data_IF_876188874189
#
_entry.id   IF_876188874189
#
_cell.length_a   1.000
_cell.length_b   1.000
_cell.length_c   1.000
_cell.angle_alpha   90.00
_cell.angle_beta   90.00
_cell.angle_gamma   90.00
#
_symmetry.space_group_name_H-M   'P 1'
#
loop_
_entity.id
_entity.type
_entity.pdbx_description
1 polymer ?
#
# COMPACT_ATOMS: atom_id res chain seq x y z
N UNK A 1 -1.22 -16.67 -9.53
CA UNK A 1 -1.89 -17.32 -8.54
C UNK A 1 -2.86 -15.73 -8.31
N UNK A 2 -4.56 -16.19 -8.47
CA UNK A 2 -5.76 -15.20 -7.95
C UNK A 2 -6.09 -15.10 -7.05
N UNK A 3 -5.09 -15.46 -5.75
CA UNK A 3 -5.29 -15.67 -4.53
C UNK A 3 -4.95 -14.59 -3.56
N UNK A 4 -5.69 -13.76 -3.00
CA UNK A 4 -6.49 -12.43 -2.18
C UNK A 4 -6.30 -12.95 -0.64
N UNK A 5 -6.19 -14.29 -0.37
CA UNK A 5 -5.83 -14.89 0.64
C UNK A 5 -5.08 -14.81 1.29
N UNK A 6 -4.44 -14.10 2.34
CA UNK A 6 -3.24 -14.05 2.58
C UNK A 6 -3.27 -15.17 3.94
N UNK A 7 -4.13 -15.15 5.14
CA UNK A 7 -4.23 -16.53 6.32
C UNK A 7 -5.52 -17.24 5.93
N UNK A 8 -5.67 -18.50 6.78
CA UNK A 8 -4.02 -18.83 7.22
C UNK A 8 -2.90 -19.05 6.96
N UNK A 9 -1.41 -19.02 7.57
CA UNK A 9 -0.63 -19.55 7.21
C UNK A 9 -0.07 -20.95 7.71
N UNK A 10 -0.17 -22.07 6.15
CA UNK A 10 0.29 -23.61 6.06
C UNK A 10 1.25 -23.82 5.23
N UNK A 11 1.86 -24.70 6.04
CA UNK A 11 3.26 -24.94 5.01
C UNK A 11 3.19 -26.63 5.00
N UNK A 12 4.06 -27.17 4.32
CA UNK A 12 4.49 -28.88 4.14
C UNK A 12 5.26 -28.91 5.40
N UNK A 13 4.84 -29.63 6.10
CA UNK A 13 5.23 -30.52 6.91
C UNK A 13 6.14 -31.67 6.66
N UNK A 14 7.75 -31.93 6.65
CA UNK A 14 8.39 -32.87 5.69
C UNK A 14 8.73 -33.92 6.96
N UNK A 15 8.55 -34.73 6.69
CA UNK A 15 9.02 -36.32 7.53
C UNK A 15 9.45 -37.49 7.02
N UNK A 16 9.77 -38.69 7.15
CA UNK A 16 10.32 -39.15 6.51
C UNK A 16 9.35 -40.07 6.26
N UNK A 17 9.75 -40.77 4.67
CA UNK A 17 8.77 -42.06 3.91
C UNK A 17 7.85 -41.04 3.25
N UNK A 18 7.62 -39.88 3.05
CA UNK A 18 6.52 -38.34 2.94
C UNK A 18 6.56 -38.93 1.29
N UNK A 19 5.46 -38.91 0.66
CA UNK A 19 5.54 -38.92 -0.63
C UNK A 19 5.03 -37.55 -1.07
N UNK A 20 5.56 -36.90 -1.88
CA UNK A 20 5.39 -35.41 -2.40
C UNK A 20 4.52 -35.40 -3.35
N UNK A 21 3.65 -34.32 -3.71
CA UNK A 21 2.62 -33.98 -4.91
C UNK A 21 2.84 -32.57 -5.38
N UNK A 22 2.57 -32.29 -6.42
CA UNK A 22 2.51 -31.01 -7.03
C UNK A 22 1.61 -29.89 -5.67
N UNK A 23 0.77 -30.19 -5.04
CA UNK A 23 -0.28 -30.10 -3.98
C UNK A 23 0.63 -29.47 -3.01
N UNK A 24 2.17 -30.23 -2.45
CA UNK A 24 2.70 -30.08 -1.37
C UNK A 24 3.61 -28.84 -1.63
N UNK A 25 3.97 -28.94 -3.11
CA UNK A 25 5.03 -27.79 -3.71
C UNK A 25 4.30 -26.59 -3.92
N UNK A 26 2.83 -26.52 -4.83
CA UNK A 26 2.54 -25.52 -4.83
C UNK A 26 1.87 -24.71 -3.19
N UNK A 27 1.54 -25.73 -1.92
CA UNK A 27 1.38 -25.11 -0.64
C UNK A 27 2.77 -24.42 -0.33
N UNK A 28 4.01 -24.79 -0.42
CA UNK A 28 5.11 -24.21 -0.37
C UNK A 28 4.96 -22.53 -0.80
N UNK A 29 4.68 -22.89 -2.12
CA UNK A 29 5.00 -21.71 -2.90
C UNK A 29 3.74 -20.17 -2.25
N UNK A 30 2.77 -20.96 -2.12
CA UNK A 30 1.44 -20.36 -1.47
C UNK A 30 1.89 -19.76 -0.25
N UNK A 31 2.46 -20.40 0.61
CA UNK A 31 3.43 -20.29 2.48
C UNK A 31 3.98 -19.14 2.01
N UNK A 32 5.61 -19.03 1.04
CA UNK A 32 6.03 -18.11 1.20
C UNK A 32 5.56 -16.94 0.69
N UNK A 33 5.08 -16.97 -0.65
CA UNK A 33 4.62 -15.43 -0.98
C UNK A 33 2.77 -14.71 -0.34
N UNK A 34 2.39 -15.93 0.54
CA UNK A 34 1.76 -15.15 1.56
C UNK A 34 2.60 -14.41 2.45
N UNK A 35 3.61 -15.08 3.14
CA UNK A 35 4.33 -14.20 4.44
C UNK A 35 5.21 -13.18 3.93
N UNK A 36 5.46 -13.46 2.08
CA UNK A 36 5.99 -11.99 2.04
C UNK A 36 5.12 -10.52 1.77
N UNK A 37 4.03 -11.13 0.83
CA UNK A 37 2.93 -10.27 0.49
C UNK A 37 2.42 -9.57 2.00
N UNK A 38 2.29 -10.63 3.26
CA UNK A 38 1.52 -10.25 4.44
C UNK A 38 2.73 -9.04 4.94
N UNK A 39 3.62 -9.29 5.05
CA UNK A 39 4.87 -8.50 5.14
C UNK A 39 5.09 -7.01 4.63
N UNK A 40 4.92 -7.05 3.34
CA UNK A 40 4.97 -5.98 2.39
C UNK A 40 3.87 -5.04 2.86
N UNK A 41 2.72 -5.83 2.72
CA UNK A 41 1.36 -4.89 3.07
C UNK A 41 1.63 -4.24 4.85
N UNK A 42 2.44 -4.98 5.48
CA UNK A 42 2.63 -4.50 6.86
C UNK A 42 3.61 -4.05 7.22
N UNK A 43 4.32 -3.51 6.32
CA UNK A 43 5.47 -2.71 6.74
C UNK A 43 5.60 -1.35 5.75
N UNK A 44 5.45 -2.01 4.33
CA UNK A 44 5.67 -1.08 3.48
C UNK A 44 4.37 -0.14 2.60
N UNK A 45 2.96 -0.94 2.77
CA UNK A 45 1.83 -0.72 2.52
C UNK A 45 1.64 -0.64 0.62
N UNK A 46 0.92 0.25 0.38
CA UNK A 46 0.85 0.38 -1.12
C UNK A 46 1.54 0.98 -1.88
N UNK A 47 1.53 1.24 -3.18
CA UNK A 47 1.58 2.43 -4.30
C UNK A 47 3.45 2.20 -4.88
N UNK A 48 3.67 3.17 -5.86
CA UNK A 48 5.00 3.36 -5.86
C UNK A 48 5.99 3.09 -4.94
N UNK A 49 7.40 2.51 -5.47
CA UNK A 49 8.42 1.89 -4.56
C UNK A 49 9.90 3.04 -5.15
N UNK A 50 9.81 2.74 -6.46
CA UNK A 50 10.74 3.59 -7.23
C UNK A 50 10.20 3.90 -8.62
N UNK A 51 11.10 4.55 -9.49
CA UNK A 51 10.61 4.73 -11.13
C UNK A 51 9.05 5.26 -11.08
N UNK A 52 8.60 4.44 -12.35
CA UNK A 52 7.05 4.82 -12.73
C UNK A 52 6.78 5.51 -13.32
N UNK A 53 7.97 6.71 -13.45
CA UNK A 53 7.41 8.50 -13.95
C UNK A 53 6.51 8.05 -15.51
N UNK A 54 5.94 8.94 -15.40
CA UNK A 54 5.10 8.65 -16.80
C UNK A 54 5.38 10.06 -17.75
N UNK A 55 5.66 9.89 -18.62
CA UNK A 55 5.87 11.16 -19.59
C UNK A 55 5.15 10.80 -20.85
N UNK A 56 4.55 12.47 -20.93
CA UNK A 56 4.14 12.38 -22.06
C UNK A 56 4.57 12.71 -24.08
N UNK A 57 4.41 11.81 -24.70
CA UNK A 57 4.97 11.26 -25.87
C UNK A 57 3.90 12.35 -26.92
N UNK A 58 4.74 12.76 -28.40
CA UNK A 58 3.57 12.63 -29.38
C UNK A 58 2.73 11.72 -29.84
N UNK A 59 1.69 12.41 -30.62
CA UNK A 59 0.57 11.46 -30.73
C UNK A 59 -0.14 10.28 -30.01
N UNK A 60 -0.89 11.34 -28.99
CA UNK A 60 -1.19 10.55 -27.59
C UNK A 60 -0.53 9.31 -27.12
N UNK A 61 1.04 9.61 -26.98
CA UNK A 61 1.78 8.56 -26.49
C UNK A 61 2.15 8.33 -24.98
N UNK A 62 2.04 7.56 -24.61
CA UNK A 62 3.20 8.19 -23.09
C UNK A 62 4.23 7.18 -23.07
N UNK A 63 5.23 7.58 -21.93
CA UNK A 63 6.78 6.80 -21.82
C UNK A 63 6.32 6.27 -20.21
N UNK A 64 5.94 5.22 -19.89
CA UNK A 64 6.67 4.67 -18.58
C UNK A 64 7.37 4.00 -18.23
N UNK A 65 8.26 4.90 -17.31
CA UNK A 65 9.67 4.26 -16.95
C UNK A 65 9.84 3.18 -16.14
N UNK A 66 11.23 2.69 -16.29
CA UNK A 66 11.33 1.36 -15.47
C UNK A 66 11.40 1.63 -13.90
N UNK A 67 10.43 0.84 -12.98
CA UNK A 67 10.51 0.69 -11.42
C UNK A 67 9.66 -0.37 -10.93
N UNK A 68 9.11 -0.13 -9.50
CA UNK A 68 8.28 -1.38 -9.02
C UNK A 68 7.38 -0.49 -8.08
N UNK A 69 6.06 -1.28 -7.79
CA UNK A 69 5.72 -1.13 -6.90
C UNK A 69 4.95 -1.87 -6.06
N UNK A 70 4.19 -1.74 -5.19
CA UNK A 70 3.14 -2.55 -4.10
C UNK A 70 2.07 -2.32 -4.60
N UNK A 71 0.95 -3.86 -4.56
CA UNK A 71 -0.52 -3.39 -4.42
C UNK A 71 -1.11 -3.88 -3.63
N UNK A 72 -2.29 -3.95 -3.38
CA UNK A 72 -3.30 -3.66 -2.34
C UNK A 72 -3.34 -4.80 -1.54
N UNK A 73 -2.78 -5.90 -2.22
CA UNK A 73 -2.71 -7.47 -1.47
C UNK A 73 -0.90 -7.69 -1.41
N UNK A 74 -0.33 -6.46 -1.43
CA UNK A 74 1.43 -6.82 -1.03
C UNK A 74 2.13 -7.27 -1.88
N UNK A 75 1.04 -7.64 -3.32
CA UNK A 75 2.50 -8.02 -4.74
C UNK A 75 3.17 -7.15 -5.01
N UNK A 76 4.42 -7.48 -5.21
CA UNK A 76 5.45 -6.57 -6.23
C UNK A 76 5.16 -6.81 -7.40
N UNK A 77 4.98 -5.13 -7.82
CA UNK A 77 5.03 -5.26 -9.78
C UNK A 77 6.41 -4.29 -10.62
N UNK A 78 7.20 -5.16 -10.99
CA UNK A 78 8.57 -4.71 -11.60
C UNK A 78 8.17 -4.53 -12.73
N UNK A 79 8.42 -2.96 -13.41
CA UNK A 79 8.36 -2.63 -15.10
C UNK A 79 9.94 -2.87 -14.97
N UNK A 80 10.76 -3.66 -15.99
CA UNK A 80 11.86 -3.68 -15.55
C UNK A 80 12.49 -2.96 -16.83
N UNK A 81 11.69 -2.71 -17.58
CA UNK A 81 12.29 -1.64 -19.20
C UNK A 81 11.04 -1.03 -19.55
N UNK A 82 11.17 0.32 -19.67
CA UNK A 82 10.55 1.57 -19.77
C UNK A 82 9.32 1.24 -21.24
N UNK A 83 8.57 1.29 -21.35
CA UNK A 83 7.64 1.01 -22.24
C UNK A 83 6.87 2.26 -23.08
N UNK A 84 7.11 1.85 -24.51
CA UNK A 84 5.81 3.47 -25.03
C UNK A 84 4.33 2.80 -25.15
N UNK A 85 3.63 3.73 -24.79
CA UNK A 85 2.15 2.81 -25.10
C UNK A 85 1.62 3.87 -25.54
N UNK A 86 0.66 3.85 -26.76
CA UNK A 86 -0.29 5.09 -27.04
C UNK A 86 -1.66 4.45 -26.49
N UNK A 87 -2.28 5.51 -25.60
CA UNK A 87 -3.45 5.81 -24.65
C UNK A 87 -4.62 5.04 -25.43
N UNK A 88 -4.59 5.01 -27.03
CA UNK A 88 -6.14 4.22 -27.69
C UNK A 88 -5.57 2.67 -27.42
N UNK A 89 -4.58 2.28 -27.28
CA UNK A 89 -4.32 0.44 -26.98
C UNK A 89 -4.69 -0.28 -25.48
N UNK A 90 -4.68 0.97 -24.63
CA UNK A 90 -4.58 0.78 -23.31
C UNK A 90 -6.06 0.23 -23.24
N UNK A 91 -6.05 -1.18 -22.20
CA UNK A 91 -7.45 -0.99 -21.75
C UNK A 91 -8.23 0.30 -21.24
N UNK A 92 -9.35 -0.19 -21.32
CA UNK A 92 -9.95 0.74 -20.47
C UNK A 92 -10.55 2.55 -21.16
N UNK A 93 -9.57 2.55 -22.48
CA UNK A 93 -9.67 3.72 -23.23
C UNK A 93 -10.74 4.18 -23.61
N UNK A 94 -11.54 3.14 -23.89
CA UNK A 94 -13.06 3.21 -24.66
C UNK A 94 -13.83 3.50 -23.61
N UNK A 95 -13.65 3.30 -22.71
CA UNK A 95 -14.84 3.29 -21.35
C UNK A 95 -14.40 4.75 -20.57
N UNK A 96 -13.58 5.37 -21.05
CA UNK A 96 -13.66 6.60 -20.37
C UNK A 96 -14.41 7.33 -21.30
N UNK A 97 -15.05 8.48 -20.59
CA UNK A 97 -16.74 9.44 -20.68
C UNK A 97 -16.35 10.93 -20.31
N UNK A 98 -15.72 11.08 -19.08
CA UNK A 98 -14.68 12.22 -18.30
C UNK A 98 -13.54 12.91 -19.10
N UNK A 99 -13.65 13.86 -18.57
CA UNK A 99 -12.04 14.67 -18.89
C UNK A 99 -10.78 14.22 -18.54
N UNK A 100 -11.01 13.74 -17.21
CA UNK A 100 -9.59 13.01 -16.41
C UNK A 100 -9.74 11.62 -16.22
N UNK A 101 -8.85 10.72 -16.69
CA UNK A 101 -8.48 9.46 -16.36
C UNK A 101 -7.25 8.74 -15.35
N UNK A 102 -6.93 8.00 -14.39
CA UNK A 102 -5.73 7.59 -14.42
C UNK A 102 -5.37 6.28 -14.95
N UNK A 103 -3.99 6.71 -15.20
CA UNK A 103 -3.32 5.33 -15.37
C UNK A 103 -2.77 4.65 -13.91
N UNK A 104 -3.36 2.95 -14.08
CA UNK A 104 -3.38 2.49 -13.29
C UNK A 104 -2.18 0.90 -14.09
N UNK A 105 -1.80 0.66 -12.54
CA UNK A 105 -0.78 -0.63 -12.88
C UNK A 105 -1.16 -1.82 -12.12
N UNK A 106 -1.56 -2.99 -12.64
CA UNK A 106 -1.97 -4.06 -11.79
C UNK A 106 -1.22 -5.26 -12.08
N UNK A 107 -0.88 -6.21 -10.98
CA UNK A 107 0.04 -7.39 -10.96
C UNK A 107 -0.91 -8.40 -12.13
N UNK A 108 0.19 -9.31 -12.85
CA UNK A 108 -0.61 -10.12 -13.80
C UNK A 108 0.11 -11.63 -13.84
N UNK A 109 -0.39 -12.49 -14.10
CA UNK A 109 0.21 -14.14 -14.35
C UNK A 109 -0.11 -14.53 -15.41
N UNK A 110 1.13 -14.92 -16.46
CA UNK A 110 0.77 -15.48 -17.58
C UNK A 110 1.34 -16.67 -17.06
N UNK A 111 0.46 -18.02 -17.44
CA UNK A 111 0.99 -19.76 -17.66
C UNK A 111 2.03 -19.36 -18.86
N UNK A 112 2.61 -19.62 -19.00
CA UNK A 112 3.72 -19.71 -19.94
C UNK A 112 4.66 -21.59 -20.14
N UNK A 113 5.43 -21.39 -21.32
CA UNK A 113 5.68 -22.64 -21.81
C UNK A 113 5.13 -23.79 -21.69
N UNK A 114 4.53 -23.97 -22.58
CA UNK A 114 3.50 -25.51 -22.70
C UNK A 114 4.37 -26.17 -23.28
N UNK A 115 4.28 -27.54 -22.20
CA UNK A 115 4.66 -29.08 -22.63
C UNK A 115 3.45 -29.87 -23.02
N UNK A 116 4.32 -30.87 -22.94
CA UNK A 116 3.23 -32.08 -23.01
C UNK A 116 3.52 -32.96 -22.06
N UNK A 117 1.96 -33.18 -21.30
CA UNK A 117 1.87 -34.14 -20.39
C UNK A 117 1.74 -35.55 -21.08
N UNK A 118 2.25 -36.54 -20.96
CA UNK A 118 1.91 -38.13 -21.44
C UNK A 118 1.11 -38.43 -20.39
N UNK A 119 1.17 -37.96 -19.25
CA UNK A 119 -0.04 -38.52 -17.96
C UNK A 119 -1.34 -37.97 -17.67
N UNK A 120 -1.56 -37.09 -18.76
CA UNK A 120 -3.24 -36.84 -18.62
C UNK A 120 -4.16 -37.26 -18.52
N UNK A 121 -5.14 -36.97 -17.68
CA UNK A 121 -5.79 -38.16 -17.79
C UNK A 121 -7.43 -37.47 -19.29
N UNK A 122 -6.84 -36.56 -19.58
CA UNK A 122 -8.39 -35.98 -20.44
C UNK A 122 -7.21 -35.57 -21.86
N UNK A 123 -7.50 -35.93 -23.12
CA UNK A 123 -7.08 -35.25 -24.35
C UNK A 123 -6.73 -33.20 -24.06
N UNK A 124 -7.96 -32.94 -23.20
CA UNK A 124 -7.93 -30.92 -22.86
C UNK A 124 -6.46 -30.97 -22.69
N UNK A 125 -5.75 -31.62 -21.66
CA UNK A 125 -4.78 -31.94 -20.48
C UNK A 125 -3.47 -32.24 -21.07
N UNK A 126 -3.30 -32.53 -22.37
CA UNK A 126 -2.24 -32.85 -22.95
C UNK A 126 -1.28 -31.92 -23.02
N UNK A 127 -1.80 -30.95 -23.10
CA UNK A 127 -0.51 -29.48 -22.96
C UNK A 127 -1.21 -29.11 -21.74
N UNK A 128 -0.15 -28.80 -20.95
CA UNK A 128 0.24 -27.86 -19.68
C UNK A 128 1.27 -26.85 -19.75
N UNK A 129 1.38 -25.76 -19.21
CA UNK A 129 2.13 -24.92 -19.68
C UNK A 129 3.20 -24.97 -18.03
N UNK A 130 4.28 -25.32 -18.29
CA UNK A 130 5.76 -25.62 -17.23
C UNK A 130 5.67 -24.47 -15.92
N UNK A 131 5.67 -23.40 -16.41
CA UNK A 131 6.22 -21.83 -15.81
C UNK A 131 4.95 -21.15 -15.62
N UNK A 132 4.79 -20.06 -14.64
CA UNK A 132 4.06 -18.98 -14.53
C UNK A 132 5.41 -18.09 -14.67
N UNK A 133 4.57 -16.86 -15.26
CA UNK A 133 5.77 -15.43 -15.43
C UNK A 133 4.52 -14.63 -14.81
N UNK A 134 5.14 -13.46 -14.36
CA UNK A 134 4.62 -12.77 -13.19
C UNK A 134 5.10 -11.10 -14.26
N UNK A 135 4.19 -10.85 -14.36
CA UNK A 135 4.43 -9.23 -14.78
C UNK A 135 3.05 -8.46 -14.21
N UNK A 136 2.88 -7.38 -15.59
CA UNK A 136 2.20 -6.11 -15.28
C UNK A 136 1.30 -6.15 -16.44
N UNK A 137 -0.13 -5.43 -16.18
CA UNK A 137 -0.80 -4.73 -16.74
C UNK A 137 -0.81 -2.92 -16.79
N UNK A 138 -0.85 -2.17 -17.79
CA UNK A 138 -1.04 -1.11 -17.72
C UNK A 138 -2.62 -1.24 -18.37
N UNK A 139 -3.44 -0.06 -17.31
CA UNK A 139 -4.94 0.05 -17.90
C UNK A 139 -5.47 1.45 -17.31
N UNK A 140 -6.04 2.14 -18.08
CA UNK A 140 -6.83 3.51 -17.73
C UNK A 140 -8.15 3.12 -17.06
N UNK A 141 -8.55 4.00 -16.04
CA UNK A 141 -9.94 3.78 -15.36
C UNK A 141 -10.36 5.24 -15.24
N UNK A 142 -11.86 5.37 -15.05
CA UNK A 142 -12.25 6.85 -14.73
C UNK A 142 -12.75 6.77 -13.24
N UNK A 143 -12.62 7.48 -12.42
CA UNK A 143 -12.38 7.70 -11.00
C UNK A 143 -12.35 9.10 -10.97
N UNK A 144 -13.20 9.22 -9.23
CA UNK A 144 -12.58 10.40 -8.60
C UNK A 144 -11.05 10.10 -8.64
N UNK A 145 -10.29 11.36 -7.98
CA UNK A 145 -9.52 11.13 -6.82
C UNK A 145 -10.15 10.70 -5.68
N UNK A 146 -9.60 9.31 -5.57
CA UNK A 146 -10.22 8.90 -4.12
C UNK A 146 -8.61 9.73 -3.24
N UNK A 147 -9.36 10.74 -3.26
CA UNK A 147 -8.41 11.27 -1.73
C UNK A 147 -8.15 9.82 -1.16
N UNK A 148 -6.96 10.06 -1.58
CA UNK A 148 -5.97 8.40 -0.97
C UNK A 148 -6.36 8.61 1.07
N UNK A 149 -7.85 7.30 1.00
CA UNK A 149 -8.40 8.18 2.41
C UNK A 149 -7.20 6.91 3.03
N UNK A 150 -6.51 7.53 3.90
CA UNK A 150 -6.02 6.80 4.85
C UNK A 150 -6.51 5.93 5.57
N UNK A 151 -7.81 5.74 5.73
CA UNK A 151 -8.89 4.78 6.62
C UNK A 151 -8.73 3.58 6.01
N UNK A 152 -8.42 3.06 5.19
CA UNK A 152 -8.04 1.43 4.93
C UNK A 152 -7.18 0.51 4.82
N UNK A 153 -6.02 0.81 4.95
CA UNK A 153 -4.56 0.82 4.79
C UNK A 153 -3.96 1.13 6.00
N UNK A 154 -4.19 0.36 7.38
CA UNK A 154 -3.46 -0.91 7.86
C UNK A 154 -2.47 -0.23 8.58
N UNK A 155 -1.65 0.90 8.99
CA UNK A 155 -0.36 1.28 9.15
C UNK A 155 -0.80 2.50 10.39
N UNK A 156 -1.46 3.87 9.53
CA UNK A 156 -1.51 4.76 10.40
C UNK A 156 -3.16 4.85 10.99
N UNK A 157 -3.28 5.36 12.10
CA UNK A 157 -4.67 6.17 12.29
C UNK A 157 -4.53 7.44 12.26
N UNK A 158 -5.58 8.33 12.14
CA UNK A 158 -5.78 9.62 11.78
C UNK A 158 -7.31 9.64 12.74
N UNK A 159 -6.69 10.98 13.32
CA UNK A 159 -8.17 11.33 14.26
C UNK A 159 -8.72 12.73 13.90
N UNK A 160 -9.60 13.26 13.36
CA UNK A 160 -9.86 14.49 13.19
C UNK A 160 -9.68 15.13 14.06
N UNK A 161 -9.63 16.48 14.07
CA UNK A 161 -8.99 17.60 15.05
C UNK A 161 -10.42 18.79 15.19
N UNK A 162 -9.84 19.17 13.96
CA UNK A 162 -10.95 20.11 13.46
C UNK A 162 -11.04 20.25 11.89
N UNK A 163 -12.14 20.00 11.58
CA UNK A 163 -13.11 19.89 10.12
C UNK A 163 -14.26 21.63 10.00
N UNK A 164 -13.64 22.09 9.43
CA UNK A 164 -14.47 23.39 9.02
C UNK A 164 -14.57 23.55 7.27
N UNK A 165 -15.10 25.35 6.47
CA UNK A 165 -15.28 25.50 5.60
C UNK A 165 -13.96 25.19 4.89
N UNK A 166 -12.83 26.04 5.40
CA UNK A 166 -11.53 26.40 4.95
C UNK A 166 -10.62 25.15 5.21
N UNK A 167 -10.34 24.53 6.15
CA UNK A 167 -9.36 23.77 6.95
C UNK A 167 -9.70 22.60 7.37
N UNK A 168 -9.05 21.54 7.32
CA UNK A 168 -9.07 20.24 7.90
C UNK A 168 -7.82 19.99 8.72
N UNK A 169 -7.51 19.91 9.97
CA UNK A 169 -6.60 19.87 10.90
C UNK A 169 -6.85 18.10 11.11
N UNK A 170 -5.86 17.38 11.38
CA UNK A 170 -5.61 15.67 11.64
C UNK A 170 -4.57 15.53 11.93
N UNK A 171 -4.56 14.81 13.26
CA UNK A 171 -3.34 14.01 13.66
C UNK A 171 -3.47 12.82 13.36
N UNK A 172 -1.97 12.45 12.71
CA UNK A 172 -1.62 10.98 12.34
C UNK A 172 -0.86 10.11 12.94
N UNK A 173 -0.86 9.32 13.19
CA UNK A 173 0.01 8.37 14.39
C UNK A 173 0.20 6.48 13.71
N UNK A 174 1.29 5.54 13.38
CA UNK A 174 1.43 4.69 13.55
C UNK A 174 -0.20 3.71 14.60
N UNK A 175 -0.63 2.91 14.20
CA UNK A 175 -1.47 1.68 15.03
C UNK A 175 -0.90 0.95 15.23
N UNK A 176 0.42 0.50 14.80
CA UNK A 176 1.20 -0.36 15.41
C UNK A 176 2.67 0.44 16.10
N UNK A 177 3.13 0.16 17.13
CA UNK A 177 4.07 0.25 17.89
C UNK A 177 5.19 -0.35 18.87
N UNK A 178 6.45 -0.27 18.60
CA UNK A 178 7.36 -0.91 18.79
C UNK A 178 7.84 -0.23 20.74
N UNK A 179 7.86 -1.51 21.32
CA UNK A 179 8.06 -0.84 22.88
C UNK A 179 9.77 -0.50 22.82
N UNK A 180 9.74 0.54 24.03
CA UNK A 180 11.64 1.11 23.89
C UNK A 180 11.49 1.57 22.59
N UNK A 181 10.70 2.23 21.84
CA UNK A 181 11.13 3.00 20.26
C UNK A 181 10.74 4.01 20.58
N UNK A 182 11.04 5.33 19.80
CA UNK A 182 10.00 6.22 19.21
C UNK A 182 9.31 6.19 18.38
N UNK A 183 8.57 7.23 18.89
CA UNK A 183 7.24 7.02 17.53
C UNK A 183 6.93 8.66 17.01
N UNK A 184 6.46 8.91 15.71
CA UNK A 184 6.53 10.19 15.20
C UNK A 184 5.11 10.20 14.97
N UNK A 185 4.45 11.23 15.76
CA UNK A 185 2.94 12.04 15.57
C UNK A 185 2.80 12.85 14.59
N UNK A 186 2.36 12.71 13.62
CA UNK A 186 2.21 14.03 12.98
C UNK A 186 0.74 14.85 12.91
N UNK A 187 0.83 16.49 12.98
CA UNK A 187 -0.03 17.44 12.94
C UNK A 187 -0.03 17.71 11.29
N UNK A 188 -1.38 17.30 10.92
CA UNK A 188 -1.79 18.17 9.36
C UNK A 188 -2.60 18.52 8.92
N UNK A 189 -2.40 19.81 8.74
CA UNK A 189 -3.05 20.42 8.15
C UNK A 189 -3.82 20.86 6.46
N UNK A 190 -4.84 20.53 6.02
CA UNK A 190 -5.10 20.51 4.87
C UNK A 190 -6.12 22.16 4.41
N UNK A 191 -5.66 22.49 3.65
CA UNK A 191 -6.29 23.61 3.28
C UNK A 191 -7.27 23.27 2.15
N UNK A 192 -8.65 23.32 2.49
CA UNK A 192 -10.03 23.24 1.66
C UNK A 192 -10.23 24.01 0.29
N UNK A 193 -10.31 25.07 0.68
CA UNK A 193 -10.44 26.62 -0.19
C UNK A 193 -9.70 27.34 -0.60
N UNK A 194 -9.33 28.50 -1.23
CA UNK A 194 -8.55 29.37 -2.05
C UNK A 194 -8.71 30.90 -1.32
N UNK A 195 -9.68 30.74 -0.18
CA UNK A 195 -9.66 31.69 0.82
C UNK A 195 -8.02 32.28 1.66
N UNK A 196 -7.79 33.29 1.17
CA UNK A 196 -6.47 33.81 2.43
C UNK A 196 -7.38 33.74 3.56
N UNK A 197 -6.38 32.61 4.64
CA UNK A 197 -7.13 32.71 5.48
C UNK A 197 -5.85 32.05 6.56
N UNK A 198 -5.40 32.34 7.60
CA UNK A 198 -4.50 31.61 8.52
C UNK A 198 -4.96 30.56 9.66
N UNK A 199 -4.46 29.87 9.91
CA UNK A 199 -4.67 28.95 10.87
C UNK A 199 -3.42 29.04 12.02
N UNK A 200 -3.50 29.13 12.93
CA UNK A 200 -2.74 28.81 14.27
C UNK A 200 -3.31 27.19 15.08
N UNK A 201 -2.60 26.74 15.74
CA UNK A 201 -3.47 25.71 16.14
C UNK A 201 -2.14 25.28 17.81
N UNK A 202 -2.85 24.99 18.69
CA UNK A 202 -2.00 24.75 19.85
C UNK A 202 -3.21 23.81 20.95
N UNK A 203 -2.38 22.89 20.87
CA UNK A 203 -2.91 21.68 22.09
C UNK A 203 -2.51 20.97 23.17
N UNK A 204 -3.07 20.23 23.65
CA UNK A 204 -2.75 18.71 24.16
C UNK A 204 -3.43 17.97 25.00
N UNK A 205 -2.41 16.84 24.01
CA UNK A 205 -3.51 15.61 24.33
C UNK A 205 -2.43 14.53 24.95
N UNK A 206 -3.45 13.92 26.12
CA UNK A 206 -2.74 12.93 26.73
C UNK A 206 -2.80 11.68 25.99
N UNK A 207 -1.56 10.80 25.91
CA UNK A 207 -0.96 9.70 25.63
C UNK A 207 -0.97 8.52 26.53
N UNK A 208 -1.60 7.98 26.69
CA UNK A 208 -1.20 6.79 27.69
C UNK A 208 -0.30 5.29 27.30
N UNK A 209 0.59 5.19 27.26
CA UNK A 209 1.31 4.77 27.07
C UNK A 209 2.92 4.93 26.34
N UNK A 210 2.76 6.65 26.26
CA UNK A 210 3.88 7.10 25.57
C UNK A 210 4.23 8.37 26.34
N UNK A 211 5.65 8.43 26.55
CA UNK A 211 6.28 9.47 27.22
C UNK A 211 7.13 10.72 26.46
N UNK A 212 6.99 11.43 26.88
CA UNK A 212 7.69 12.26 26.05
C UNK A 212 9.03 13.01 27.06
N UNK A 213 10.16 13.67 26.67
CA UNK A 213 11.67 13.81 26.90
C UNK A 213 11.38 14.03 28.48
N UNK A 214 10.50 14.70 29.27
CA UNK A 214 10.11 15.10 30.13
C UNK A 214 9.58 13.90 31.47
N UNK A 215 9.14 12.77 30.61
CA UNK A 215 8.63 11.34 31.56
C UNK A 215 7.85 11.61 31.53
N UNK A 216 6.57 12.79 31.06
CA UNK A 216 5.30 12.91 30.66
C UNK A 216 4.52 12.39 29.78
N UNK A 217 3.04 11.76 30.21
CA UNK A 217 2.11 11.35 29.37
C UNK A 217 2.02 12.31 28.20
N UNK A 218 2.46 13.57 28.20
CA UNK A 218 1.16 15.05 27.67
C UNK A 218 2.48 15.32 26.43
N UNK A 219 1.30 15.40 25.44
CA UNK A 219 2.28 15.59 24.08
C UNK A 219 0.90 17.42 23.96
N UNK A 220 2.23 17.71 23.42
CA UNK A 220 2.09 19.17 23.20
C UNK A 220 1.73 19.85 21.84
N UNK A 221 0.63 19.58 21.28
CA UNK A 221 1.04 20.16 19.73
C UNK A 221 0.61 21.37 19.61
N UNK A 222 1.44 22.06 18.48
CA UNK A 222 1.28 23.07 18.30
C UNK A 222 1.77 23.57 16.71
N UNK A 223 1.01 24.15 15.98
CA UNK A 223 1.16 24.78 14.51
C UNK A 223 1.27 26.42 14.39
N UNK A 224 2.09 26.53 14.00
CA UNK A 224 2.40 27.99 13.47
C UNK A 224 1.63 28.63 12.25
N UNK A 225 0.86 29.90 12.62
CA UNK A 225 0.02 30.43 11.04
C UNK A 225 0.68 30.22 10.38
N UNK A 226 0.21 29.91 9.00
CA UNK A 226 0.89 29.63 7.82
C UNK A 226 -0.14 30.23 6.54
N UNK A 227 0.04 30.77 5.95
CA UNK A 227 -0.95 31.21 4.48
C UNK A 227 -0.50 29.78 3.44
N UNK A 228 -1.83 28.64 3.15
CA UNK A 228 -1.66 28.11 2.36
C UNK A 228 -2.64 28.09 1.00
N UNK A 229 -2.03 27.68 0.07
CA UNK A 229 -2.69 27.76 -1.18
C UNK A 229 -3.99 26.90 -1.08
N UNK A 230 -5.04 26.57 -1.70
CA UNK A 230 -6.01 25.88 -1.73
C UNK A 230 -4.84 23.97 -2.41
N UNK A 231 -5.59 23.00 -1.15
CA UNK A 231 -4.59 21.52 -1.91
C UNK A 231 -2.94 21.60 -1.34
N UNK A 232 -2.67 22.44 -0.81
CA UNK A 232 -1.46 22.67 0.24
C UNK A 232 -1.63 21.96 1.64
N UNK A 233 -0.89 21.31 1.97
CA UNK A 233 -0.87 20.78 3.34
C UNK A 233 0.54 21.53 4.30
N UNK A 234 0.23 21.69 5.76
CA UNK A 234 1.13 22.05 6.40
C UNK A 234 1.43 20.65 7.69
N UNK A 235 2.32 20.13 7.94
CA UNK A 235 2.81 19.17 8.39
C UNK A 235 3.63 18.96 9.72
N UNK A 236 3.44 19.22 10.98
CA UNK A 236 4.13 19.29 12.18
C UNK A 236 4.34 18.20 12.75
N UNK A 237 5.60 17.70 13.26
CA UNK A 237 6.21 16.12 13.36
C UNK A 237 6.65 16.34 14.84
N UNK A 238 5.75 15.41 15.60
CA UNK A 238 5.97 14.95 17.18
C UNK A 238 7.04 13.84 17.08
N UNK A 239 7.58 13.40 18.68
CA UNK A 239 8.04 12.48 18.77
C UNK A 239 7.75 12.27 20.27
N UNK A 240 7.20 10.45 20.53
CA UNK A 240 6.95 10.02 21.39
C UNK A 240 8.22 9.02 21.87
N UNK A 241 8.65 8.52 22.96
CA UNK A 241 8.70 7.26 23.41
C UNK A 241 7.71 6.44 24.17
N UNK A 242 7.73 5.43 23.32
CA UNK A 242 6.69 4.05 23.99
C UNK A 242 7.43 3.37 25.15
N UNK A 243 6.29 3.47 26.11
CA UNK A 243 6.27 3.15 27.46
C UNK A 243 6.86 1.07 27.20
N UNK A 244 7.36 1.04 28.01
CA UNK A 244 8.09 -0.31 28.25
C UNK A 244 6.34 -1.28 28.77
N UNK A 245 5.38 -1.45 28.14
CA UNK A 245 4.42 -2.45 28.08
C UNK A 245 4.38 -2.68 29.54
N UNK A 246 3.84 -2.21 30.62
CA UNK A 246 2.64 -2.90 31.78
C UNK A 246 1.71 -2.25 32.21
N UNK A 247 0.68 -2.71 31.05
CA UNK A 247 -0.92 -2.85 31.11
C UNK A 247 -0.96 -3.80 31.74
N UNK A 248 -1.42 -4.12 33.48
CA UNK A 248 -1.89 -5.23 33.80
C UNK A 248 -2.78 -5.83 33.06
N UNK A 249 -2.78 -6.52 31.84
CA UNK A 249 -3.87 -8.05 31.29
C UNK A 249 -2.66 -8.95 30.64
N UNK A 250 -2.62 -10.11 31.47
CA UNK A 250 -2.27 -11.10 30.95
C UNK A 250 -2.53 -11.66 29.80
N UNK A 251 -1.71 -11.29 29.00
CA UNK A 251 -1.84 -12.14 27.54
C UNK A 251 -0.91 -13.49 27.91
N UNK A 252 -0.99 -14.24 28.45
CA UNK A 252 -0.37 -15.63 28.37
C UNK A 252 -0.37 -16.42 26.81
N UNK A 253 0.83 -16.62 26.17
CA UNK A 253 0.40 -17.27 25.10
C UNK A 253 -0.01 -18.53 25.04
#
# INVERSE_FOLDING_TARGET
MKNEQLFPFERNRYYGGKMLTSADFTAEQLYMNNKRRFLNRALYGTGVICGLNVLELEDSSILVENGAALDGAGREIVVAESVVKKLQALKGYHSITGEKAFLCLRYKEEEVHPMFCAMAETKDKEYQCGRIEEGYELFLTEGEEEEISPERDGFFREGCILDNEDFKLVIKMPVFVSKRKEVKISLILYKKTEQERELSFEGKVFMPGFLNEKGSHELFLHMESRVLIQGEKQEEAFWMQVEPAGFGGQVLF
#
